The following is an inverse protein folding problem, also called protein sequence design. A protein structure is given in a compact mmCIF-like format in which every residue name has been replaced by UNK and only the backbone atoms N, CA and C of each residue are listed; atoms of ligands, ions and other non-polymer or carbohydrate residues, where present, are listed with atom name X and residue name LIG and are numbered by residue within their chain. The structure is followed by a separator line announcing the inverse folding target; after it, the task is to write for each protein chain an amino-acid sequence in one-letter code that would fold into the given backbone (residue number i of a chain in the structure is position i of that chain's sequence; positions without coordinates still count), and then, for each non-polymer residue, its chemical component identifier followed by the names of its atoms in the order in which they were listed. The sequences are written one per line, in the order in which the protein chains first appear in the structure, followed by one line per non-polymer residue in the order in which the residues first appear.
data_IF_165172506569
#
_entry.id   IF_165172506569
#
_cell.length_a   1.000
_cell.length_b   1.000
_cell.length_c   1.000
_cell.angle_alpha   90.00
_cell.angle_beta   90.00
_cell.angle_gamma   90.00
#
_symmetry.space_group_name_H-M   'P 1'
#
loop_
_entity.id
_entity.type
_entity.pdbx_description
1 polymer ?
#
# COMPACT_ATOMS: atom_id res chain seq x y z
N UNK A 1 2.76 18.95 0.54
CA UNK A 1 2.86 20.14 0.10
C UNK A 1 3.78 20.31 -0.53
N UNK A 2 2.74 20.52 -1.82
CA UNK A 2 3.83 20.31 -3.20
C UNK A 2 4.11 21.76 -3.39
N UNK A 3 5.87 22.25 -3.32
CA UNK A 3 5.61 23.68 -3.84
C UNK A 3 6.70 23.80 -5.17
N UNK A 4 5.90 24.76 -5.81
CA UNK A 4 6.76 25.03 -7.21
C UNK A 4 7.75 25.71 -6.92
N UNK A 5 8.44 25.83 -7.42
CA UNK A 5 10.09 27.02 -7.60
C UNK A 5 9.72 27.79 -8.52
N UNK A 6 9.45 27.39 -10.31
CA UNK A 6 9.29 28.65 -10.99
C UNK A 6 8.16 27.90 -11.95
N UNK A 7 7.14 29.15 -12.40
CA UNK A 7 6.21 28.89 -12.99
C UNK A 7 6.86 29.04 -14.58
N UNK A 8 6.41 27.71 -15.40
CA UNK A 8 6.94 27.94 -16.95
C UNK A 8 6.51 29.20 -18.37
N UNK A 9 7.31 28.96 -18.54
CA UNK A 9 6.77 30.06 -19.82
C UNK A 9 5.31 29.85 -20.18
N UNK A 10 4.70 31.13 -20.58
CA UNK A 10 3.10 30.67 -21.55
C UNK A 10 3.48 30.42 -22.93
N UNK A 11 2.72 29.00 -22.85
CA UNK A 11 2.57 28.62 -24.31
C UNK A 11 3.35 27.26 -24.56
N UNK A 12 4.38 26.77 -23.19
CA UNK A 12 5.14 25.92 -22.93
C UNK A 12 4.54 24.27 -22.72
N UNK A 13 3.28 24.23 -22.98
CA UNK A 13 2.38 23.44 -22.82
C UNK A 13 2.14 22.78 -21.24
N UNK A 14 1.41 23.97 -20.65
CA UNK A 14 1.20 23.31 -19.31
C UNK A 14 -0.30 23.70 -18.60
N UNK A 15 -0.76 22.80 -19.26
CA UNK A 15 -1.88 22.24 -18.94
C UNK A 15 -1.64 21.15 -18.02
N UNK A 16 -1.85 21.80 -16.65
CA UNK A 16 -1.73 21.33 -15.30
C UNK A 16 -3.06 20.00 -15.62
N UNK A 17 -2.96 18.90 -16.32
CA UNK A 17 -3.25 18.00 -16.22
C UNK A 17 -2.99 17.10 -14.54
N UNK A 18 -3.72 17.51 -13.83
CA UNK A 18 -3.66 16.18 -12.77
C UNK A 18 -4.44 15.21 -13.10
N UNK A 19 -3.17 13.81 -13.88
CA UNK A 19 -4.05 12.85 -13.98
C UNK A 19 -4.24 12.27 -12.74
N UNK A 20 -5.32 12.29 -12.15
CA UNK A 20 -5.89 11.10 -11.25
C UNK A 20 -5.13 9.70 -11.30
N UNK A 21 -4.01 9.64 -11.25
CA UNK A 21 -3.04 8.15 -10.52
C UNK A 21 -3.89 7.20 -9.93
N UNK A 22 -4.94 8.05 -8.97
CA UNK A 22 -5.63 7.01 -8.05
C UNK A 22 -6.79 5.63 -8.91
N UNK A 23 -7.05 6.02 -10.40
CA UNK A 23 -7.66 5.29 -11.07
C UNK A 23 -7.09 4.42 -11.89
N UNK A 24 -5.80 4.68 -12.08
CA UNK A 24 -4.72 3.91 -13.07
C UNK A 24 -3.41 2.88 -12.26
N UNK A 25 -3.45 3.12 -10.52
CA UNK A 25 -2.72 2.91 -9.71
C UNK A 25 -3.02 0.98 -9.44
N UNK A 26 -2.56 0.61 -10.39
CA UNK A 26 -2.79 -0.99 -10.34
C UNK A 26 -1.71 -1.94 -8.93
N UNK A 27 -2.33 -1.94 -8.23
CA UNK A 27 -1.34 -2.24 -6.76
C UNK A 27 -0.59 -3.50 -6.47
N UNK A 28 0.62 -3.83 -6.96
CA UNK A 28 0.83 -5.17 -7.40
C UNK A 28 0.72 -6.65 -6.29
N UNK A 29 -0.12 -7.38 -6.57
CA UNK A 29 -0.45 -8.24 -5.12
C UNK A 29 0.68 -8.90 -4.94
N UNK A 30 1.33 -8.90 -3.94
CA UNK A 30 2.20 -9.63 -3.04
C UNK A 30 2.20 -10.53 -2.53
N UNK A 31 2.53 -11.67 -2.02
CA UNK A 31 2.86 -12.52 -1.06
C UNK A 31 3.57 -12.18 0.36
N UNK A 32 3.26 -11.72 1.22
CA UNK A 32 3.77 -11.28 2.30
C UNK A 32 3.88 -12.21 4.07
N UNK A 33 4.73 -12.69 4.51
CA UNK A 33 5.06 -13.66 5.48
C UNK A 33 3.97 -12.57 6.32
N UNK A 34 3.11 -13.13 7.16
CA UNK A 34 2.53 -12.95 8.32
C UNK A 34 2.93 -13.36 9.41
N UNK A 35 3.98 -13.66 10.01
CA UNK A 35 5.23 -14.16 11.42
C UNK A 35 6.42 -13.69 10.83
N UNK A 36 6.93 -12.80 11.22
CA UNK A 36 8.70 -12.34 10.56
C UNK A 36 9.24 -12.60 12.23
N UNK A 37 10.33 -12.50 11.93
CA UNK A 37 11.81 -12.23 13.21
C UNK A 37 12.50 -11.37 13.19
N UNK A 38 12.15 -10.55 14.12
CA UNK A 38 12.57 -9.00 14.51
C UNK A 38 14.24 -9.27 14.52
N UNK A 39 14.73 -8.71 13.26
CA UNK A 39 16.02 -8.41 12.90
C UNK A 39 16.87 -8.22 14.17
N UNK A 40 16.71 -7.67 15.53
CA UNK A 40 17.87 -7.37 16.37
C UNK A 40 17.74 -8.48 17.51
N UNK A 41 16.33 -8.70 17.68
CA UNK A 41 15.72 -9.22 18.94
C UNK A 41 15.61 -10.86 18.48
N UNK A 42 15.42 -11.07 17.33
CA UNK A 42 15.25 -13.10 16.79
C UNK A 42 13.49 -12.91 17.34
N UNK A 43 12.76 -12.01 17.63
CA UNK A 43 11.34 -12.71 18.41
C UNK A 43 10.85 -12.25 17.19
N UNK A 44 9.65 -13.23 17.53
CA UNK A 44 8.47 -13.43 16.62
C UNK A 44 7.19 -12.45 16.95
N UNK A 45 7.01 -11.97 15.36
CA UNK A 45 6.50 -10.63 15.34
C UNK A 45 5.06 -11.26 14.23
N UNK A 46 4.24 -10.84 14.81
CA UNK A 46 2.71 -10.30 13.40
C UNK A 46 3.07 -9.54 12.82
N UNK A 47 3.50 -9.79 11.45
CA UNK A 47 3.44 -8.92 10.89
C UNK A 47 1.89 -7.94 9.89
N UNK A 48 1.22 -7.70 10.30
CA UNK A 48 -0.29 -7.22 9.83
C UNK A 48 -0.32 -5.67 9.58
N UNK A 49 -0.97 -5.37 8.22
CA UNK A 49 -0.92 -4.07 7.77
C UNK A 49 -2.42 -4.11 7.34
N UNK A 50 -3.66 -4.05 7.74
CA UNK A 50 -4.73 -4.12 7.21
C UNK A 50 -5.23 -2.70 6.11
N UNK A 51 -4.81 -1.68 5.81
CA UNK A 51 -5.13 -0.66 4.81
C UNK A 51 -4.45 -1.83 3.41
N UNK A 52 -3.83 -2.36 3.32
CA UNK A 52 -2.40 -3.10 2.54
C UNK A 52 -2.90 -4.46 2.71
N UNK A 53 -3.32 -5.16 3.22
CA UNK A 53 -3.60 -6.56 3.64
C UNK A 53 -4.60 -6.66 2.87
N UNK A 54 -4.98 -7.76 1.65
CA UNK A 54 -6.39 -8.01 1.39
C UNK A 54 -6.67 -9.34 1.53
N UNK A 55 -5.36 -10.41 2.01
CA UNK A 55 -6.66 -11.96 2.34
C UNK A 55 -4.68 -12.59 3.10
N UNK A 56 -5.65 -13.29 3.65
CA UNK A 56 -4.72 -14.19 4.07
C UNK A 56 -4.43 -15.45 3.29
N UNK A 57 -3.35 -15.79 2.39
CA UNK A 57 -2.50 -17.12 1.54
C UNK A 57 -3.31 -18.40 2.47
N UNK A 58 -4.25 -19.34 1.57
CA UNK A 58 -4.70 -20.20 1.98
C UNK A 58 -5.83 -20.21 3.19
N UNK A 59 -5.60 -19.30 3.27
CA UNK A 59 -7.74 -19.08 4.22
C UNK A 59 -8.60 -18.75 3.18
N UNK A 60 -10.17 -18.90 3.72
CA UNK A 60 -11.10 -18.71 2.69
C UNK A 60 -11.23 -17.27 3.14
N UNK A 61 -12.14 -16.32 2.48
CA UNK A 61 -12.18 -15.31 2.82
C UNK A 61 -13.28 -14.55 3.93
N UNK A 62 -13.91 -15.50 4.21
CA UNK A 62 -14.46 -15.34 5.84
C UNK A 62 -13.73 -15.85 6.84
N UNK A 63 -12.53 -16.95 6.67
CA UNK A 63 -11.19 -17.30 7.66
C UNK A 63 -10.20 -16.19 8.34
N UNK A 64 -10.42 -15.89 6.72
CA UNK A 64 -9.30 -14.63 6.64
C UNK A 64 -9.91 -12.73 7.48
N UNK A 65 -11.13 -12.88 7.13
CA UNK A 65 -12.24 -11.76 7.74
C UNK A 65 -11.87 -11.91 9.13
N UNK A 66 -12.47 -13.07 9.86
CA UNK A 66 -12.52 -13.20 10.74
C UNK A 66 -11.11 -13.12 11.77
N UNK A 67 -10.14 -13.81 11.12
CA UNK A 67 -8.48 -13.43 11.68
C UNK A 67 -8.26 -12.11 11.69
N UNK A 68 -8.52 -11.28 10.29
CA UNK A 68 -7.84 -9.84 10.59
C UNK A 68 -9.00 -9.00 11.62
N UNK A 69 -10.09 -9.19 11.42
CA UNK A 69 -11.00 -8.77 12.65
C UNK A 69 -10.95 -8.84 14.26
N UNK A 70 -10.26 -10.46 14.78
CA UNK A 70 -9.73 -10.51 15.77
C UNK A 70 -8.32 -9.63 16.42
N UNK A 71 -7.60 -8.77 15.05
CA UNK A 71 -6.70 -8.55 15.43
C UNK A 71 -6.45 -6.86 15.88
#
# INVERSE_FOLDING_TARGET
MLYVTQVAEVGSGGDTLFANMHLTYDVPRTEQPLVIRHPDTGLKLLFINKPHMSAITQLSTTESTAVLDML
#
